data_IF_261132578985
#
_entry.id   IF_261132578985
#
_cell.length_a   1.000
_cell.length_b   1.000
_cell.length_c   1.000
_cell.angle_alpha   90.00
_cell.angle_beta   90.00
_cell.angle_gamma   90.00
#
_symmetry.space_group_name_H-M   'P 1'
#
loop_
_entity.id
_entity.type
_entity.pdbx_description
1 polymer ?
#
# COMPACT_ATOMS: atom_id res chain seq x y z
N UNK A 1 -9.01 -6.14 -22.68
CA UNK A 1 -9.20 -6.10 -20.89
C UNK A 1 -8.97 -5.31 -20.23
N UNK A 2 -9.13 -4.29 -19.34
CA UNK A 2 -9.24 -3.62 -18.27
C UNK A 2 -8.77 -4.24 -16.93
N UNK A 3 -8.02 -3.15 -16.20
CA UNK A 3 -7.65 -3.89 -14.83
C UNK A 3 -7.55 -2.18 -13.99
N UNK A 4 -8.20 -2.82 -12.87
CA UNK A 4 -8.74 -1.40 -11.94
C UNK A 4 -8.15 -2.12 -10.73
N UNK A 5 -7.23 -1.50 -9.95
CA UNK A 5 -6.97 -1.67 -8.82
C UNK A 5 -7.65 0.14 -7.74
N UNK A 6 -8.34 -0.63 -6.48
CA UNK A 6 -9.06 0.47 -5.73
C UNK A 6 -7.81 0.04 -4.43
N UNK A 7 -6.94 1.03 -3.99
CA UNK A 7 -6.60 0.44 -3.38
C UNK A 7 -6.88 1.34 -1.90
N UNK A 8 -7.37 0.66 -1.01
CA UNK A 8 -7.70 0.97 0.58
C UNK A 8 -6.45 1.58 1.46
N UNK A 9 -5.64 2.59 1.12
CA UNK A 9 -4.44 2.81 2.51
C UNK A 9 -5.08 2.99 3.74
N UNK A 10 -4.14 2.05 4.51
CA UNK A 10 -4.58 2.58 6.32
C UNK A 10 -6.16 2.03 6.67
N UNK A 11 -6.66 1.29 6.01
CA UNK A 11 -8.18 0.87 6.53
C UNK A 11 -8.04 0.02 7.42
N UNK A 12 -7.03 -1.18 7.70
CA UNK A 12 -7.41 -2.45 8.42
C UNK A 12 -6.85 -1.40 9.77
N UNK A 13 -7.41 -1.90 10.91
CA UNK A 13 -7.24 -1.58 12.47
C UNK A 13 -7.83 -3.20 13.33
N UNK A 14 -7.58 -2.59 14.75
CA UNK A 14 -7.92 -3.68 15.67
C UNK A 14 -9.74 -3.22 15.79
N UNK A 15 -10.49 -4.37 16.63
CA UNK A 15 -11.81 -3.86 16.66
C UNK A 15 -11.94 -3.09 17.82
N UNK A 16 -12.74 -1.93 18.05
CA UNK A 16 -12.71 -1.01 19.35
C UNK A 16 -14.51 -1.18 19.88
N UNK A 17 -13.51 -1.14 21.39
CA UNK A 17 -14.83 -1.49 22.45
C UNK A 17 -16.19 -0.87 22.09
N UNK A 18 -15.86 0.49 21.72
CA UNK A 18 -17.22 1.81 21.72
C UNK A 18 -17.54 1.57 20.48
N UNK A 19 -17.33 0.53 19.48
CA UNK A 19 -18.18 0.34 17.95
C UNK A 19 -18.76 -1.07 18.52
N UNK A 20 -18.80 -1.47 19.45
CA UNK A 20 -19.15 -2.66 20.20
C UNK A 20 -18.21 -3.67 19.47
N UNK A 21 -16.94 -3.92 19.68
CA UNK A 21 -16.04 -4.70 18.94
C UNK A 21 -15.99 -5.16 17.91
N UNK A 22 -16.31 -3.76 16.99
CA UNK A 22 -15.89 -3.99 15.16
C UNK A 22 -15.15 -2.99 14.87
N UNK A 23 -14.12 -3.77 13.83
CA UNK A 23 -12.91 -2.59 13.77
C UNK A 23 -13.80 -1.44 13.01
N UNK A 24 -13.23 -0.55 12.65
CA UNK A 24 -14.02 1.08 11.59
C UNK A 24 -14.25 0.75 10.37
N UNK A 25 -13.69 -0.35 9.41
CA UNK A 25 -14.14 -0.69 8.84
C UNK A 25 -15.30 -1.89 8.37
N UNK A 26 -15.27 -2.67 9.39
CA UNK A 26 -16.72 -3.27 9.78
C UNK A 26 -18.20 -2.41 10.33
N UNK A 27 -17.40 -1.38 10.88
CA UNK A 27 -18.84 -0.34 11.39
C UNK A 27 -19.48 0.80 10.08
N UNK A 28 -18.60 1.16 8.98
CA UNK A 28 -18.14 1.88 7.65
C UNK A 28 -19.51 1.34 7.19
N UNK A 29 -20.19 2.39 6.81
CA UNK A 29 -21.64 2.06 5.60
C UNK A 29 -20.53 1.87 4.30
N UNK A 30 -20.84 0.84 3.99
CA UNK A 30 -19.46 1.08 2.36
C UNK A 30 -20.65 -0.62 1.34
N UNK A 31 -21.97 0.05 1.17
CA UNK A 31 -22.33 -1.31 0.65
C UNK A 31 -21.81 -1.71 -0.90
N UNK A 32 -21.23 -0.65 -1.65
CA UNK A 32 -21.02 -0.94 -2.88
C UNK A 32 -19.56 -1.76 -2.50
N UNK A 33 -18.54 -1.67 -1.41
CA UNK A 33 -17.30 -2.69 -1.37
C UNK A 33 -17.84 -3.60 -0.91
N UNK A 34 -19.15 -3.72 0.09
CA UNK A 34 -19.21 -5.08 0.76
C UNK A 34 -20.26 -6.06 -0.52
N UNK A 35 -20.66 -5.45 -1.57
CA UNK A 35 -21.44 -5.56 -2.70
C UNK A 35 -20.21 -6.35 -3.57
N UNK A 36 -19.28 -6.08 -3.89
CA UNK A 36 -17.60 -6.37 -4.75
C UNK A 36 -17.45 -7.42 -3.78
N UNK A 37 -16.36 -7.31 -2.54
CA UNK A 37 -16.27 -8.57 -1.69
C UNK A 37 -17.11 -9.73 -1.89
N UNK A 38 -18.81 -9.83 -1.87
CA UNK A 38 -19.76 -10.78 -1.77
C UNK A 38 -19.37 -11.28 -3.42
N UNK A 39 -19.10 -11.10 -4.24
CA UNK A 39 -19.68 -11.42 -5.62
C UNK A 39 -17.96 -12.36 -5.90
N UNK A 40 -16.90 -11.35 -5.47
CA UNK A 40 -15.25 -11.53 -5.50
C UNK A 40 -14.92 -12.74 -4.76
N UNK A 41 -13.40 -12.85 -4.91
CA UNK A 41 -12.77 -13.89 -4.18
C UNK A 41 -11.96 -12.70 -3.54
N UNK A 42 -12.18 -12.99 -2.06
CA UNK A 42 -11.36 -13.03 -0.92
C UNK A 42 -10.10 -13.33 -0.12
N UNK A 43 -9.29 -12.64 0.56
CA UNK A 43 -7.60 -12.95 0.43
C UNK A 43 -6.72 -12.64 1.41
N UNK A 44 -5.85 -12.38 1.68
CA UNK A 44 -4.47 -12.28 2.92
C UNK A 44 -3.51 -12.43 1.73
N UNK A 45 -3.49 -10.83 2.37
CA UNK A 45 -1.67 -10.68 0.82
C UNK A 45 -0.75 -9.50 1.81
N UNK A 46 0.37 -10.50 1.93
CA UNK A 46 1.64 -10.35 2.65
C UNK A 46 2.35 -9.06 1.12
N UNK A 47 1.61 -7.95 1.57
CA UNK A 47 2.26 -6.55 0.80
C UNK A 47 3.54 -6.11 1.37
N UNK A 48 4.48 -6.67 2.86
CA UNK A 48 5.45 -5.85 3.55
C UNK A 48 6.21 -6.93 3.67
N UNK A 49 7.38 -7.44 3.22
CA UNK A 49 8.33 -8.91 3.83
C UNK A 49 8.55 -8.37 4.99
N UNK A 50 8.61 -9.64 5.52
CA UNK A 50 8.83 -9.52 7.08
C UNK A 50 10.62 -8.85 8.12
N UNK A 51 11.94 -8.61 6.47
CA UNK A 51 13.35 -8.22 6.39
C UNK A 51 12.56 -6.51 6.09
N UNK A 52 11.60 -5.92 5.27
CA UNK A 52 11.60 -4.79 5.51
C UNK A 52 10.93 -3.88 5.95
N UNK A 53 11.70 -2.54 5.97
CA UNK A 53 10.44 -1.67 6.80
C UNK A 53 8.96 -1.72 6.68
N UNK A 54 7.94 -1.53 7.36
CA UNK A 54 6.61 -1.21 7.00
C UNK A 54 6.74 0.39 6.21
N UNK A 55 6.04 0.06 5.19
CA UNK A 55 5.81 1.60 4.17
C UNK A 55 4.87 1.76 3.33
N UNK A 56 3.83 2.24 2.78
CA UNK A 56 3.61 2.59 1.72
C UNK A 56 3.74 2.34 -0.12
N UNK A 57 5.23 2.82 0.21
CA UNK A 57 6.03 2.84 -0.77
C UNK A 57 6.20 1.35 -1.33
N UNK A 58 6.59 0.31 -0.45
CA UNK A 58 6.62 -0.97 -0.21
C UNK A 58 5.54 -1.49 -0.98
N UNK A 59 4.17 -1.20 0.18
CA UNK A 59 3.50 -2.48 0.01
C UNK A 59 2.26 -1.99 -1.12
N UNK A 60 2.88 -0.87 -1.45
CA UNK A 60 1.98 0.02 -3.51
C UNK A 60 3.15 -0.87 -4.36
N UNK A 61 4.36 -0.97 -4.28
CA UNK A 61 4.96 -1.66 -5.24
C UNK A 61 4.63 -3.25 -5.62
N UNK A 62 4.17 -3.92 -4.12
CA UNK A 62 3.77 -5.45 -4.37
C UNK A 62 2.48 -5.46 -4.45
N UNK A 63 1.66 -4.39 -4.31
CA UNK A 63 0.25 -4.57 -4.67
C UNK A 63 0.67 -4.55 -6.66
N UNK A 64 1.36 -3.84 -7.21
CA UNK A 64 1.57 -3.41 -8.39
C UNK A 64 2.52 -5.10 -9.58
N UNK A 65 2.75 -5.62 -8.35
CA UNK A 65 3.35 -7.26 -8.66
C UNK A 65 5.10 -6.72 -8.92
N UNK A 66 5.62 -5.92 -8.43
CA UNK A 66 6.88 -5.64 -8.20
C UNK A 66 7.78 -6.92 -7.40
N UNK A 67 9.00 -7.41 -7.71
CA UNK A 67 9.77 -8.12 -6.39
C UNK A 67 10.65 -6.84 -5.79
N UNK A 68 9.68 -6.30 -4.26
CA UNK A 68 10.33 -5.10 -3.39
C UNK A 68 11.42 -5.44 -3.37
N UNK A 69 12.17 -6.76 -3.36
CA UNK A 69 13.48 -7.22 -2.51
C UNK A 69 14.75 -6.54 -3.38
N UNK A 70 14.16 -6.58 -4.90
CA UNK A 70 15.01 -6.64 -6.35
C UNK A 70 14.92 -5.12 -6.38
N UNK A 71 13.76 -4.28 -6.28
CA UNK A 71 13.48 -2.97 -6.69
C UNK A 71 13.33 -2.07 -5.65
N UNK A 72 13.23 -2.24 -4.71
CA UNK A 72 13.13 -1.48 -4.07
C UNK A 72 14.72 -0.32 -3.53
N UNK A 73 14.63 0.65 -3.95
CA UNK A 73 16.24 1.63 -3.15
C UNK A 73 16.21 2.36 -2.02
N UNK A 74 14.83 2.39 -2.01
CA UNK A 74 14.68 3.55 -1.00
C UNK A 74 13.78 5.08 -1.42
N UNK A 75 13.07 5.47 -0.68
CA UNK A 75 11.90 5.96 -0.82
C UNK A 75 12.56 7.72 -1.33
N UNK A 76 13.41 7.63 -1.38
CA UNK A 76 13.89 9.05 -1.53
C UNK A 76 14.30 9.27 -3.29
N UNK A 77 14.50 7.73 -3.77
CA UNK A 77 14.54 7.51 -5.65
C UNK A 77 13.53 6.89 -5.80
N UNK A 78 12.35 6.60 -5.24
CA UNK A 78 10.78 6.85 -5.92
C UNK A 78 10.07 8.14 -5.63
N UNK A 79 10.55 9.39 -5.12
CA UNK A 79 9.67 10.80 -4.93
C UNK A 79 10.83 11.61 -6.27
N UNK A 80 12.45 11.39 -6.16
CA UNK A 80 12.78 12.19 -7.05
C UNK A 80 12.74 11.31 -8.54
N UNK A 81 12.46 10.30 -8.80
CA UNK A 81 11.42 10.09 -10.35
C UNK A 81 10.08 10.71 -10.57
N UNK A 82 9.27 10.35 -9.42
CA UNK A 82 8.06 11.19 -9.09
C UNK A 82 8.02 12.65 -9.75
N UNK A 83 8.87 13.43 -9.48
CA UNK A 83 8.95 14.52 -9.72
C UNK A 83 10.00 14.88 -11.22
N UNK A 84 10.70 14.05 -11.39
CA UNK A 84 11.33 13.73 -12.98
C UNK A 84 12.67 14.25 -12.92
N UNK A 85 13.45 14.08 -11.87
CA UNK A 85 14.55 14.19 -11.64
C UNK A 85 15.50 13.36 -11.83
N UNK A 86 16.48 13.00 -12.80
CA UNK A 86 17.07 12.30 -13.39
C UNK A 86 18.61 11.71 -12.21
N UNK A 87 18.69 10.67 -12.34
CA UNK A 87 19.55 10.22 -11.21
C UNK A 87 20.84 9.28 -11.99
N UNK A 88 21.85 9.59 -11.54
CA UNK A 88 22.97 8.77 -12.35
C UNK A 88 22.81 7.44 -11.48
N UNK A 89 23.60 6.55 -11.97
CA UNK A 89 23.89 5.17 -11.14
C UNK A 89 24.15 5.02 -9.56
N UNK A 90 25.60 6.49 -9.64
CA UNK A 90 26.06 6.49 -8.58
C UNK A 90 25.25 7.78 -7.62
N UNK A 91 24.51 8.53 -8.27
CA UNK A 91 23.69 9.50 -7.12
C UNK A 91 23.18 8.93 -5.83
N UNK A 92 23.01 9.09 -4.98
CA UNK A 92 22.17 9.29 -4.01
C UNK A 92 21.40 10.22 -3.28
N UNK A 93 19.58 9.75 -3.87
CA UNK A 93 18.13 10.32 -3.53
C UNK A 93 18.39 10.84 -1.84
N UNK A 94 18.67 11.93 -1.28
CA UNK A 94 17.94 11.61 0.02
C UNK A 94 16.31 13.12 0.50
N UNK A 95 16.06 12.36 0.87
CA UNK A 95 14.26 12.79 0.97
C UNK A 95 15.19 13.84 2.64
N UNK A 96 14.07 14.81 2.28
CA UNK A 96 14.15 15.74 3.23
C UNK A 96 12.59 16.37 3.74
N UNK A 97 12.32 16.26 4.87
CA UNK A 97 10.71 16.93 4.96
C UNK A 97 10.72 17.89 6.10
N UNK A 98 10.72 19.19 5.39
CA UNK A 98 10.40 20.96 5.83
C UNK A 98 9.51 20.50 7.13
#
# INVERSE_FOLDING_TARGET
MKYMIILGDGMADHPIESLGNKTPLMAAQKPHIDQLARMGKSGLFATVPPDMPPGSEIANMAVLGYDVKKVFQGRGVLEAASMGVDLADDDLALRCNI
#
